data_IF_070039240653
#
_entry.id   IF_070039240653
#
_cell.length_a   1.000
_cell.length_b   1.000
_cell.length_c   1.000
_cell.angle_alpha   90.00
_cell.angle_beta   90.00
_cell.angle_gamma   90.00
#
_symmetry.space_group_name_H-M   'P 1'
#
loop_
_entity.id
_entity.type
_entity.pdbx_description
1 polymer ?
#
# COMPACT_ATOMS: atom_id res chain seq x y z
N UNK A 1 -4.01 17.73 -3.86
CA UNK A 1 -3.98 18.65 -2.72
C UNK A 1 -2.06 18.92 -2.31
N UNK A 2 -1.68 19.88 -1.90
CA UNK A 2 -0.30 19.98 -1.34
C UNK A 2 -0.21 18.87 -0.05
N UNK A 3 1.08 18.29 -0.13
CA UNK A 3 1.31 17.79 1.13
C UNK A 3 0.59 18.43 2.37
N UNK A 4 0.64 17.65 3.46
CA UNK A 4 0.14 17.77 4.86
C UNK A 4 1.87 18.44 5.77
N UNK A 5 1.57 19.66 5.71
CA UNK A 5 2.71 20.27 6.81
C UNK A 5 2.73 20.15 8.65
N UNK A 6 2.88 18.67 8.96
CA UNK A 6 2.82 18.43 10.35
C UNK A 6 3.42 18.91 11.34
N UNK A 7 4.43 19.92 11.03
CA UNK A 7 5.36 20.52 12.08
C UNK A 7 4.53 21.62 13.02
N UNK A 8 3.25 21.78 12.56
CA UNK A 8 2.35 22.94 12.90
C UNK A 8 1.11 22.49 12.65
N UNK A 9 0.84 21.45 12.27
CA UNK A 9 -0.56 21.17 11.93
C UNK A 9 -1.88 21.66 12.92
N UNK A 10 -2.94 22.28 12.69
CA UNK A 10 -3.80 21.78 13.32
C UNK A 10 -4.38 21.24 12.96
N UNK A 11 -4.55 20.13 13.58
CA UNK A 11 -5.36 18.78 13.15
C UNK A 11 -7.01 18.36 13.09
N UNK A 12 -7.54 18.92 13.98
CA UNK A 12 -8.67 18.93 13.92
C UNK A 12 -8.71 19.95 12.69
N UNK A 13 -8.37 21.59 12.63
CA UNK A 13 -8.78 22.21 11.25
C UNK A 13 -8.20 21.62 10.33
N UNK A 14 -7.06 21.33 10.42
CA UNK A 14 -6.88 21.24 8.67
C UNK A 14 -7.77 19.50 8.27
N UNK A 15 -8.26 18.43 9.01
CA UNK A 15 -9.26 17.59 8.99
C UNK A 15 -10.52 17.91 8.81
N UNK A 16 -10.91 19.33 9.38
CA UNK A 16 -12.60 20.13 8.93
C UNK A 16 -12.22 20.55 7.16
N UNK A 17 -10.90 20.90 7.20
CA UNK A 17 -10.78 21.59 5.78
C UNK A 17 -10.63 20.47 4.89
N UNK A 18 -10.16 19.08 4.70
CA UNK A 18 -10.29 18.10 4.01
C UNK A 18 -11.47 17.62 3.58
N UNK A 19 -12.21 17.42 4.92
CA UNK A 19 -13.55 17.25 4.50
C UNK A 19 -14.40 18.11 3.97
N UNK A 20 -14.34 19.70 4.35
CA UNK A 20 -15.65 20.81 3.42
C UNK A 20 -15.23 20.42 2.34
N UNK A 21 -13.85 20.21 1.58
CA UNK A 21 -13.41 19.66 0.17
C UNK A 21 -13.71 18.88 -0.54
N UNK A 22 -13.76 17.44 -0.09
CA UNK A 22 -13.90 16.24 -0.30
C UNK A 22 -15.31 16.22 -0.42
N UNK A 23 -16.34 16.60 0.54
CA UNK A 23 -17.85 16.57 0.70
C UNK A 23 -18.65 16.15 -0.68
N UNK A 24 -18.44 17.95 -1.17
CA UNK A 24 -19.45 17.92 -2.43
C UNK A 24 -19.00 16.84 -3.67
N UNK A 25 -17.61 16.40 -3.61
CA UNK A 25 -17.32 14.79 -4.12
C UNK A 25 -17.66 13.41 -3.77
N UNK A 26 -17.82 13.08 -2.92
CA UNK A 26 -18.00 12.16 -2.09
C UNK A 26 -19.33 11.55 -1.53
N UNK A 27 -20.17 12.67 -1.35
CA UNK A 27 -21.56 12.20 -1.29
C UNK A 27 -22.55 12.53 -2.31
N UNK A 28 -21.80 12.85 -3.45
CA UNK A 28 -22.59 12.70 -5.03
C UNK A 28 -23.32 11.36 -4.97
N UNK A 29 -24.57 11.04 -5.07
CA UNK A 29 -25.29 9.84 -5.73
C UNK A 29 -24.64 9.15 -6.51
N UNK A 30 -24.13 9.38 -7.80
CA UNK A 30 -23.48 8.55 -8.59
C UNK A 30 -22.15 8.34 -7.44
N UNK A 31 -21.63 8.85 -7.23
CA UNK A 31 -20.04 8.22 -6.88
C UNK A 31 -20.62 7.39 -5.57
N UNK A 32 -21.22 7.52 -5.19
CA UNK A 32 -21.74 6.50 -3.94
C UNK A 32 -22.15 5.73 -4.54
N UNK A 33 -22.36 5.34 -5.87
CA UNK A 33 -22.32 3.68 -6.11
C UNK A 33 -21.49 2.90 -6.53
N UNK A 34 -20.10 3.82 -6.45
CA UNK A 34 -19.00 3.14 -7.32
C UNK A 34 -17.94 3.80 -6.82
N UNK A 35 -17.40 3.69 -5.72
CA UNK A 35 -16.71 4.74 -4.74
C UNK A 35 -17.02 3.81 -3.41
N UNK A 36 -15.93 2.87 -2.70
CA UNK A 36 -16.27 2.26 -1.16
C UNK A 36 -15.46 2.70 -0.55
N UNK A 37 -14.78 3.89 -0.96
CA UNK A 37 -13.78 4.22 0.55
C UNK A 37 -13.25 5.64 -0.13
N UNK A 38 -12.65 6.41 0.76
CA UNK A 38 -11.99 8.02 0.33
C UNK A 38 -10.59 8.23 1.22
N UNK A 39 -9.86 7.74 0.52
CA UNK A 39 -8.02 8.48 1.41
C UNK A 39 -8.17 9.51 1.34
N UNK A 40 -7.10 9.87 2.34
CA UNK A 40 -6.74 10.94 2.15
C UNK A 40 -5.56 12.01 1.70
N UNK A 41 -4.16 11.99 2.25
CA UNK A 41 -3.31 12.16 1.16
C UNK A 41 -2.04 10.66 0.97
N UNK A 42 -1.26 11.06 0.00
CA UNK A 42 -0.37 9.98 -0.83
C UNK A 42 0.77 9.88 0.27
N UNK A 43 0.99 8.88 0.89
CA UNK A 43 2.42 8.65 1.68
C UNK A 43 2.68 9.76 2.45
N UNK A 44 1.67 10.27 3.10
CA UNK A 44 1.94 11.12 4.54
C UNK A 44 3.56 10.68 5.49
N UNK A 45 4.40 11.78 5.15
CA UNK A 45 5.37 11.08 6.05
C UNK A 45 5.58 12.68 7.37
N UNK A 46 5.89 11.43 7.93
CA UNK A 46 5.94 12.07 9.90
C UNK A 46 7.09 12.10 10.44
N UNK A 47 8.12 13.12 10.33
CA UNK A 47 9.56 13.35 10.68
C UNK A 47 10.06 12.69 11.86
N UNK A 48 9.13 13.16 12.32
CA UNK A 48 9.09 12.41 14.17
C UNK A 48 7.83 12.24 14.65
N UNK A 49 7.76 11.73 16.21
CA UNK A 49 6.78 11.14 17.13
C UNK A 49 5.56 12.21 16.67
N UNK A 50 5.97 13.13 17.37
CA UNK A 50 4.64 14.69 17.57
C UNK A 50 4.01 14.75 16.38
N UNK A 51 5.24 15.17 15.24
CA UNK A 51 4.32 14.86 13.89
C UNK A 51 3.53 13.66 13.52
N UNK A 52 3.22 12.70 14.07
CA UNK A 52 2.45 11.25 13.97
C UNK A 52 1.38 11.47 15.06
N UNK A 53 2.21 11.91 15.83
CA UNK A 53 0.67 11.99 16.79
C UNK A 53 -0.55 12.91 16.21
N UNK A 54 -0.01 14.08 15.62
CA UNK A 54 -0.82 14.97 14.55
C UNK A 54 -1.32 14.76 13.83
N UNK A 55 -0.64 13.72 12.91
CA UNK A 55 -1.34 13.21 11.95
C UNK A 55 -2.49 12.02 12.06
N UNK A 56 -2.02 11.56 13.46
CA UNK A 56 -3.37 10.57 13.95
C UNK A 56 -4.45 10.84 14.39
N UNK A 57 -4.46 11.92 14.72
CA UNK A 57 -5.37 13.29 15.23
C UNK A 57 -6.57 13.96 14.10
N UNK A 58 -5.41 14.15 12.81
CA UNK A 58 -5.76 14.51 11.84
C UNK A 58 -6.73 13.21 11.15
N UNK A 59 -6.45 12.11 11.48
CA UNK A 59 -6.96 10.88 10.69
C UNK A 59 -8.14 10.17 11.40
N UNK A 60 -8.21 10.61 12.40
CA UNK A 60 -9.45 10.41 13.61
C UNK A 60 -10.36 11.12 13.55
N UNK A 61 -10.18 12.88 13.61
CA UNK A 61 -11.02 13.72 12.93
C UNK A 61 -11.39 13.86 11.55
N UNK A 62 -10.98 13.51 10.84
CA UNK A 62 -11.41 13.13 9.23
C UNK A 62 -12.65 12.08 9.34
N UNK A 63 -12.38 10.79 9.85
CA UNK A 63 -12.85 9.55 9.70
C UNK A 63 -13.83 9.81 10.57
N UNK A 64 -13.97 10.70 11.52
CA UNK A 64 -14.85 10.78 12.37
C UNK A 64 -16.15 11.79 11.79
N UNK A 65 -15.77 12.86 11.34
CA UNK A 65 -16.52 13.65 9.97
C UNK A 65 -17.04 12.87 8.97
N UNK A 66 -16.36 12.32 8.23
CA UNK A 66 -17.07 11.34 7.41
C UNK A 66 -17.73 10.02 7.71
N UNK A 67 -17.29 9.48 8.50
CA UNK A 67 -18.50 8.75 9.17
C UNK A 67 -19.46 8.65 9.00
N UNK A 68 -19.94 10.07 10.17
CA UNK A 68 -20.86 10.85 10.67
C UNK A 68 -21.94 10.77 9.17
N UNK A 69 -21.61 10.93 8.21
CA UNK A 69 -21.90 10.73 7.33
C UNK A 69 -22.19 9.58 5.81
N UNK A 70 -22.11 8.52 6.81
CA UNK A 70 -22.01 7.36 5.93
C UNK A 70 -20.83 6.96 4.71
N UNK A 71 -19.89 7.80 4.86
CA UNK A 71 -18.48 7.77 4.16
C UNK A 71 -17.93 6.96 4.92
N UNK A 72 -17.05 6.09 4.36
CA UNK A 72 -15.37 5.38 4.46
C UNK A 72 -14.37 6.16 3.90
N UNK A 73 -13.89 6.00 5.71
CA UNK A 73 -12.70 6.06 5.48
C UNK A 73 -11.45 5.18 4.51
N UNK A 74 -10.33 4.77 3.64
CA UNK A 74 -9.24 4.61 3.81
C UNK A 74 -7.93 5.32 4.59
N UNK A 75 -7.36 5.00 5.45
CA UNK A 75 -6.63 6.14 6.47
C UNK A 75 -4.94 5.40 6.15
N UNK A 76 -4.17 6.02 6.79
CA UNK A 76 -2.91 5.68 6.73
C UNK A 76 -1.76 6.07 4.94
N UNK A 77 -2.21 5.14 4.20
CA UNK A 77 -2.11 4.92 2.93
C UNK A 77 -0.34 4.99 3.05
N UNK A 78 0.57 4.74 4.07
CA UNK A 78 1.93 4.76 3.99
C UNK A 78 2.52 4.24 2.52
N UNK A 79 4.04 5.05 2.82
CA UNK A 79 4.82 4.54 1.98
C UNK A 79 5.85 3.74 2.49
N UNK A 80 6.30 2.58 1.29
CA UNK A 80 6.56 1.30 1.89
C UNK A 80 8.18 1.83 2.94
N UNK A 81 8.07 1.01 4.07
CA UNK A 81 9.11 0.76 5.39
C UNK A 81 8.48 2.13 6.06
N UNK A 82 7.48 3.05 6.25
CA UNK A 82 7.27 3.91 6.76
C UNK A 82 5.81 3.81 7.42
N UNK A 83 5.52 4.24 8.79
CA UNK A 83 6.57 4.79 9.58
C UNK A 83 7.55 3.90 9.94
N UNK A 84 7.99 4.13 11.17
CA UNK A 84 9.01 3.85 12.05
C UNK A 84 8.25 2.25 12.56
N UNK A 85 8.38 1.22 12.85
CA UNK A 85 8.44 0.15 13.90
C UNK A 85 7.75 0.54 15.13
N UNK A 86 8.05 1.51 16.28
CA UNK A 86 8.19 1.54 16.99
C UNK A 86 6.60 2.95 17.27
N UNK A 87 6.68 3.42 16.02
CA UNK A 87 5.43 4.34 16.18
C UNK A 87 4.01 3.59 16.08
N UNK A 88 3.81 2.85 15.65
CA UNK A 88 2.13 1.96 15.17
C UNK A 88 1.98 2.04 16.21
N UNK A 89 1.99 2.14 17.82
CA UNK A 89 1.11 2.02 18.71
C UNK A 89 0.08 3.41 18.81
N UNK A 90 1.20 4.19 18.51
CA UNK A 90 0.23 5.95 18.32
C UNK A 90 -0.89 6.43 17.46
N UNK A 91 -0.16 5.34 16.56
CA UNK A 91 -2.04 5.33 15.02
C UNK A 91 -3.20 4.60 15.81
N UNK A 92 -3.02 3.61 16.86
CA UNK A 92 -4.05 2.93 17.33
C UNK A 92 -5.36 3.75 17.76
N UNK A 93 -5.11 5.00 17.96
CA UNK A 93 -6.65 5.93 17.39
C UNK A 93 -7.10 5.99 16.72
N UNK A 94 -6.53 6.24 15.90
CA UNK A 94 -7.00 6.13 14.49
C UNK A 94 -7.15 4.67 13.53
N UNK A 95 -6.83 3.99 13.67
CA UNK A 95 -7.44 2.07 13.45
C UNK A 95 -8.43 2.55 14.55
N UNK A 96 -8.97 2.68 15.46
CA UNK A 96 -10.32 2.45 16.35
C UNK A 96 -10.83 3.33 15.96
N UNK A 97 -11.18 4.56 15.48
CA UNK A 97 -12.04 5.39 15.17
C UNK A 97 -12.31 5.03 13.41
N UNK A 98 -11.41 4.89 12.62
CA UNK A 98 -11.58 3.59 11.51
C UNK A 98 -12.59 2.64 11.53
N UNK A 99 -11.98 1.40 12.60
CA UNK A 99 -13.14 0.60 13.19
C UNK A 99 -14.56 0.99 13.16
N UNK A 100 -14.90 2.48 14.01
CA UNK A 100 -16.11 2.73 14.29
C UNK A 100 -17.07 2.71 13.26
N UNK A 101 -16.39 3.36 12.13
CA UNK A 101 -16.84 3.78 11.18
C UNK A 101 -16.65 3.21 9.61
N UNK A 102 -16.30 1.95 9.71
CA UNK A 102 -16.13 0.86 9.24
C UNK A 102 -15.19 0.74 7.84
N UNK A 103 -14.49 1.78 8.09
CA UNK A 103 -12.74 1.86 7.45
C UNK A 103 -11.90 1.22 7.28
N UNK A 104 -10.90 1.63 6.54
CA UNK A 104 -9.88 0.37 6.28
C UNK A 104 -8.48 1.34 6.61
N UNK A 105 -7.88 0.32 6.67
CA UNK A 105 -6.18 0.87 6.64
C UNK A 105 -5.41 0.63 4.99
N UNK A 106 -4.69 1.77 4.52
CA UNK A 106 -4.22 1.84 2.98
C UNK A 106 -3.01 1.88 3.67
N UNK A 107 -1.84 0.60 2.79
CA UNK A 107 -0.47 0.96 2.45
C UNK A 107 -0.02 0.32 1.27
N UNK A 108 0.96 1.37 1.71
CA UNK A 108 2.41 0.77 -0.20
C UNK A 108 3.01 -0.27 0.29
N UNK A 109 3.31 -0.95 -0.33
CA UNK A 109 4.18 -2.51 -0.57
C UNK A 109 4.96 -2.37 -1.77
N UNK A 110 6.56 -2.01 -1.63
CA UNK A 110 7.21 -1.97 -2.60
C UNK A 110 8.53 -3.13 -2.40
N UNK A 111 9.29 -3.50 -3.18
CA UNK A 111 10.32 -4.36 -3.16
C UNK A 111 11.21 -3.94 -4.44
N UNK A 112 12.55 -4.13 -4.58
CA UNK A 112 13.27 -4.32 -5.71
C UNK A 112 14.95 -4.85 -5.22
N UNK A 113 15.20 -5.53 -6.10
CA UNK A 113 14.90 -5.71 -7.65
C UNK A 113 13.93 -6.78 -8.03
N UNK A 114 13.69 -7.46 -6.88
CA UNK A 114 12.68 -8.38 -7.06
C UNK A 114 11.49 -8.26 -5.77
N UNK A 115 9.67 -8.37 -5.55
CA UNK A 115 9.20 -7.82 -4.78
C UNK A 115 9.68 -8.34 -3.74
N UNK A 116 10.36 -9.26 -3.22
CA UNK A 116 10.33 -10.32 -2.10
C UNK A 116 11.98 -10.14 -1.83
N UNK A 117 12.48 -8.99 -2.11
CA UNK A 117 13.70 -8.76 -1.80
C UNK A 117 13.59 -7.77 0.09
N UNK A 118 14.80 -8.12 0.63
CA UNK A 118 14.16 -7.76 1.88
C UNK A 118 13.30 -8.49 2.40
N UNK A 119 12.48 -9.36 2.54
CA UNK A 119 11.74 -10.64 3.24
C UNK A 119 12.70 -11.68 3.81
N UNK A 120 12.16 -12.33 4.20
CA UNK A 120 12.60 -13.78 4.82
C UNK A 120 12.70 -14.76 3.69
N UNK A 121 12.01 -14.79 2.89
CA UNK A 121 12.17 -15.46 1.19
C UNK A 121 12.92 -14.59 0.46
N UNK A 122 13.90 -13.94 0.69
CA UNK A 122 14.99 -13.49 -0.06
C UNK A 122 16.11 -14.22 -0.17
N UNK A 123 16.88 -14.38 -1.45
CA UNK A 123 17.80 -15.35 -1.68
C UNK A 123 16.90 -16.64 -1.48
N UNK A 124 15.99 -17.54 -1.55
CA UNK A 124 15.42 -18.45 -1.87
C UNK A 124 15.16 -19.22 -3.11
N UNK A 125 15.75 -18.58 -4.08
CA UNK A 125 15.62 -19.37 -5.50
C UNK A 125 14.60 -18.33 -6.02
N UNK A 126 14.22 -18.81 -7.38
CA UNK A 126 12.94 -18.11 -7.70
C UNK A 126 12.03 -18.22 -7.53
N UNK A 127 11.14 -17.20 -7.26
CA UNK A 127 9.75 -17.47 -6.88
C UNK A 127 9.66 -18.82 -5.70
N UNK A 128 10.42 -17.89 -4.82
CA UNK A 128 10.10 -18.97 -3.30
C UNK A 128 8.70 -19.30 -2.98
N UNK A 129 8.38 -20.76 -2.26
CA UNK A 129 7.17 -20.40 -1.88
C UNK A 129 6.69 -19.42 -0.59
N UNK A 130 5.79 -18.92 -0.71
CA UNK A 130 5.06 -18.05 0.69
C UNK A 130 4.21 -18.96 1.91
N UNK A 131 4.35 -18.60 3.09
CA UNK A 131 4.00 -19.03 4.39
C UNK A 131 3.42 -17.94 4.80
N UNK A 132 2.27 -18.87 5.91
CA UNK A 132 1.94 -17.19 6.48
C UNK A 132 3.02 -16.73 7.84
N UNK A 133 3.82 -17.57 8.18
CA UNK A 133 5.24 -16.63 9.15
C UNK A 133 5.57 -16.09 8.51
N UNK A 134 6.08 -15.90 7.06
CA UNK A 134 6.95 -14.95 6.17
C UNK A 134 6.76 -13.42 6.50
N UNK A 135 7.75 -12.97 6.87
CA UNK A 135 7.36 -11.36 6.84
C UNK A 135 8.85 -10.52 6.17
N UNK A 136 8.53 -9.49 6.22
CA UNK A 136 9.42 -8.48 5.63
C UNK A 136 9.55 -6.97 5.75
N UNK A 137 10.81 -6.63 5.67
CA UNK A 137 11.30 -4.71 5.79
C UNK A 137 10.44 -3.92 5.16
N UNK A 138 10.06 -4.35 3.75
CA UNK A 138 9.55 -3.81 2.55
C UNK A 138 8.08 -4.01 2.14
N UNK A 139 8.13 -5.43 1.77
CA UNK A 139 6.88 -6.35 1.35
C UNK A 139 6.62 -7.01 2.40
N UNK A 140 5.57 -7.66 3.12
CA UNK A 140 4.85 -8.34 4.00
C UNK A 140 5.33 -8.03 5.29
N UNK A 141 5.49 -6.65 4.94
CA UNK A 141 6.07 -5.56 6.59
C UNK A 141 4.45 -6.02 7.32
N UNK A 142 3.59 -5.45 6.65
CA UNK A 142 1.69 -5.15 6.97
C UNK A 142 1.86 -6.76 8.41
N UNK A 143 2.42 -7.79 8.07
CA UNK A 143 2.15 -9.37 8.96
C UNK A 143 2.77 -8.86 10.16
N UNK A 144 4.09 -7.99 10.30
CA UNK A 144 4.25 -7.86 11.12
C UNK A 144 3.84 -6.42 12.21
N UNK A 145 3.31 -5.35 11.41
CA UNK A 145 2.23 -4.61 12.04
C UNK A 145 1.37 -5.50 12.75
N UNK A 146 0.53 -5.94 12.17
CA UNK A 146 -0.72 -7.10 12.44
C UNK A 146 -0.62 -7.86 13.77
N UNK A 147 0.62 -8.44 13.34
CA UNK A 147 0.85 -9.36 14.61
C UNK A 147 1.60 -8.65 15.99
N UNK A 148 2.53 -7.84 16.02
CA UNK A 148 2.98 -7.29 16.87
C UNK A 148 2.27 -6.39 17.41
N UNK A 149 1.50 -5.17 16.38
CA UNK A 149 0.70 -4.06 17.10
C UNK A 149 -1.01 -4.41 17.33
N UNK A 150 -2.03 -4.57 16.06
CA UNK A 150 -3.10 -4.55 15.70
C UNK A 150 -3.75 -5.86 16.19
N UNK A 151 -3.34 -6.65 16.21
CA UNK A 151 -4.16 -8.27 16.98
C UNK A 151 -3.94 -7.95 18.18
N UNK A 152 -2.57 -7.76 18.98
CA UNK A 152 -2.57 -7.59 20.22
C UNK A 152 -3.06 -6.50 20.87
N UNK A 153 -3.45 -5.59 20.28
CA UNK A 153 -4.13 -4.46 20.88
C UNK A 153 -5.77 -5.09 20.61
N UNK A 154 -6.27 -6.24 19.88
CA UNK A 154 -7.74 -5.86 19.26
C UNK A 154 -8.47 -5.14 18.26
N UNK A 155 -7.38 -4.52 17.28
CA UNK A 155 -7.66 -3.74 16.58
C UNK A 155 -7.13 -4.34 15.24
N UNK A 156 -7.22 -5.40 14.81
CA UNK A 156 -7.39 -5.84 13.20
C UNK A 156 -8.41 -5.28 12.50
N UNK A 157 -8.42 -4.64 11.32
CA UNK A 157 -8.93 -3.75 10.44
C UNK A 157 -8.84 -4.00 9.28
N UNK A 158 -9.95 -4.60 8.40
CA UNK A 158 -9.48 -4.46 6.84
C UNK A 158 -8.22 -3.44 6.39
N UNK A 159 -7.61 -4.25 5.32
CA UNK A 159 -6.14 -3.63 4.52
C UNK A 159 -6.24 -3.77 3.32
N UNK A 160 -6.30 -2.79 2.57
CA UNK A 160 -5.76 -2.27 1.12
C UNK A 160 -4.86 -2.27 1.25
N UNK A 161 -3.99 -2.62 -0.15
CA UNK A 161 -2.73 -2.11 -0.63
C UNK A 161 -3.43 -1.17 -1.40
N UNK A 162 -2.95 -0.12 -1.12
CA UNK A 162 -3.55 0.68 -1.83
C UNK A 162 -2.75 1.28 -3.10
N UNK A 163 -1.31 0.63 -2.97
CA UNK A 163 -0.30 0.91 -3.84
C UNK A 163 0.62 -0.52 -3.99
N UNK A 164 1.50 -1.33 -4.84
CA UNK A 164 2.11 -1.95 -4.99
C UNK A 164 2.85 -2.34 -6.16
N UNK A 165 3.96 -2.82 -5.96
CA UNK A 165 4.87 -3.70 -7.16
C UNK A 165 6.64 -3.40 -6.76
N UNK A 166 6.85 -3.44 -8.17
CA UNK A 166 8.70 -3.09 -8.01
C UNK A 166 9.13 -1.65 -8.32
N UNK A 167 9.36 -1.16 -6.94
CA UNK A 167 9.87 0.11 -7.18
C UNK A 167 11.53 0.18 -6.98
N UNK A 168 11.92 0.28 -8.10
CA UNK A 168 13.77 1.16 -8.19
C UNK A 168 14.34 1.79 -7.22
N UNK A 169 13.05 2.73 -6.63
CA UNK A 169 13.38 4.40 -5.81
C UNK A 169 14.01 3.62 -4.11
N UNK A 170 13.55 2.03 -3.75
CA UNK A 170 13.80 1.38 -2.94
C UNK A 170 15.19 1.58 -2.77
N UNK A 171 16.33 1.88 -2.01
CA UNK A 171 17.72 1.73 -1.98
C UNK A 171 18.34 0.93 -0.86
N UNK A 172 19.39 0.75 -0.97
CA UNK A 172 20.66 -0.58 -0.63
C UNK A 172 20.05 -1.26 -1.40
N UNK A 173 19.63 -1.71 -2.68
CA UNK A 173 19.49 -3.00 -2.87
C UNK A 173 20.68 -3.35 -4.15
N UNK A 174 20.37 -4.87 -4.53
CA UNK A 174 21.21 -5.22 -5.75
C UNK A 174 20.29 -4.42 -7.35
N UNK A 175 21.25 -4.36 -8.56
CA UNK A 175 20.45 -4.39 -9.30
C UNK A 175 20.79 -2.95 -10.55
N UNK A 176 20.28 -2.10 -10.97
CA UNK A 176 20.52 -1.08 -11.53
C UNK A 176 20.74 0.02 -10.90
N UNK A 177 21.15 0.57 -10.01
CA UNK A 177 21.29 1.92 -9.20
C UNK A 177 19.95 3.39 -9.33
N UNK A 178 20.08 2.91 -10.93
CA UNK A 178 19.30 4.36 -11.70
C UNK A 178 17.90 3.77 -11.95
N UNK A 179 17.78 2.71 -11.67
CA UNK A 179 16.27 2.08 -12.13
C UNK A 179 15.37 2.35 -11.05
N UNK A 180 13.83 3.18 -11.98
CA UNK A 180 12.75 3.48 -11.41
C UNK A 180 11.78 1.96 -11.31
N UNK A 181 10.76 2.17 -12.11
CA UNK A 181 9.73 1.34 -12.33
C UNK A 181 9.92 -0.23 -12.84
N UNK A 182 9.44 -0.92 -12.61
CA UNK A 182 9.93 -2.61 -12.89
C UNK A 182 10.36 -3.13 -14.62
N UNK A 183 10.31 -1.70 -15.32
CA UNK A 183 10.50 -1.95 -16.74
C UNK A 183 12.40 -2.18 -16.22
N UNK A 184 13.10 -1.31 -15.81
CA UNK A 184 14.36 -1.34 -15.47
C UNK A 184 14.80 -2.37 -15.33
N UNK A 185 14.32 -3.36 -14.84
CA UNK A 185 14.67 -5.08 -13.71
C UNK A 185 15.01 -5.72 -14.97
N UNK A 186 14.39 -5.84 -15.73
CA UNK A 186 14.00 -6.85 -17.17
C UNK A 186 15.28 -7.18 -17.52
N UNK A 187 16.46 -6.88 -17.81
CA UNK A 187 17.55 -7.36 -18.39
C UNK A 187 18.48 -8.11 -16.65
N UNK A 188 18.14 -7.76 -15.44
CA UNK A 188 18.60 -7.90 -14.47
C UNK A 188 17.53 -9.07 -14.66
N UNK A 189 16.78 -9.16 -14.46
CA UNK A 189 15.79 -10.72 -14.13
C UNK A 189 16.42 -11.61 -15.28
N UNK A 190 16.26 -11.00 -16.77
CA UNK A 190 17.35 -12.31 -17.72
C UNK A 190 18.59 -13.21 -17.12
N UNK A 191 19.16 -11.94 -16.84
CA UNK A 191 20.82 -12.44 -16.67
C UNK A 191 20.43 -13.54 -15.10
N UNK A 192 19.89 -13.40 -14.19
CA UNK A 192 19.75 -13.58 -13.30
C UNK A 192 18.86 -14.77 -12.66
N UNK A 193 18.40 -15.35 -13.99
CA UNK A 193 17.24 -16.49 -14.06
C UNK A 193 16.03 -16.15 -13.75
N UNK A 194 15.43 -14.89 -13.61
CA UNK A 194 14.17 -14.97 -12.85
C UNK A 194 13.38 -15.13 -14.39
N UNK A 195 13.82 -14.99 -15.48
CA UNK A 195 12.86 -15.38 -16.64
C UNK A 195 13.29 -14.48 -17.98
N UNK A 196 13.20 -14.42 -18.86
CA UNK A 196 14.12 -14.55 -20.28
C UNK A 196 12.72 -13.08 -20.81
N UNK A 197 12.02 -13.24 -20.44
CA UNK A 197 10.74 -12.28 -20.56
C UNK A 197 10.34 -11.47 -19.75
N UNK A 198 10.86 -10.12 -19.67
CA UNK A 198 10.58 -9.11 -18.14
C UNK A 198 8.51 -8.77 -18.40
N UNK A 199 8.30 -8.93 -19.05
CA UNK A 199 6.55 -8.56 -18.39
C UNK A 199 5.96 -10.23 -17.76
N UNK A 200 6.49 -11.65 -18.59
CA UNK A 200 6.09 -12.68 -17.35
C UNK A 200 6.60 -12.79 -16.29
N UNK A 201 8.28 -12.43 -15.87
CA UNK A 201 9.10 -12.31 -15.04
C UNK A 201 8.36 -11.37 -14.17
N UNK A 202 7.81 -9.97 -14.14
CA UNK A 202 7.61 -9.18 -13.32
C UNK A 202 6.00 -10.00 -12.88
N UNK A 203 4.90 -10.19 -14.02
CA UNK A 203 4.11 -10.92 -13.26
C UNK A 203 3.62 -12.10 -12.53
N UNK A 204 4.71 -12.88 -12.50
CA UNK A 204 5.13 -14.11 -11.56
C UNK A 204 5.42 -13.41 -9.65
N UNK A 205 6.43 -12.34 -9.61
CA UNK A 205 6.14 -11.96 -8.92
C UNK A 205 5.34 -11.23 -7.90
N UNK A 206 4.13 -10.53 -8.91
CA UNK A 206 2.71 -9.88 -8.45
C UNK A 206 1.91 -11.31 -8.05
N UNK A 207 1.94 -12.70 -8.57
CA UNK A 207 1.42 -13.60 -8.26
C UNK A 207 2.07 -14.28 -7.27
N UNK A 208 3.32 -14.12 -6.89
CA UNK A 208 4.21 -14.26 -5.59
C UNK A 208 3.45 -13.33 -4.53
N UNK A 209 3.32 -12.09 -4.57
CA UNK A 209 2.51 -10.92 -3.59
C UNK A 209 1.31 -11.38 -3.29
N UNK A 210 0.16 -11.93 -4.62
CA UNK A 210 -1.27 -12.06 -4.20
C UNK A 210 -1.39 -13.75 -3.58
N UNK A 211 -0.52 -14.99 -3.54
CA UNK A 211 -0.76 -15.60 -3.11
C UNK A 211 -0.11 -15.20 -1.76
N UNK A 212 0.48 -14.51 -1.49
CA UNK A 212 0.83 -14.16 0.25
C UNK A 212 -0.44 -13.24 0.72
N UNK A 213 -1.46 -12.29 0.02
CA UNK A 213 -2.30 -11.72 0.23
C UNK A 213 -3.34 -12.38 0.79
N UNK A 214 -3.54 -13.50 0.35
CA UNK A 214 -4.59 -14.19 -0.18
C UNK A 214 -4.25 -15.46 1.44
N UNK A 215 -3.36 -15.21 1.77
CA UNK A 215 -3.28 -16.07 2.96
C UNK A 215 -3.81 -14.97 4.47
N UNK A 216 -3.58 -13.78 4.14
CA UNK A 216 -4.10 -12.55 5.14
C UNK A 216 -5.79 -12.45 4.75
N UNK A 217 -6.90 -13.07 5.38
CA UNK A 217 -7.60 -12.98 5.37
C UNK A 217 -8.49 -11.43 5.83
N UNK A 218 -7.62 -10.58 6.92
CA UNK A 218 -7.84 -9.18 6.54
C UNK A 218 -7.33 -8.21 5.31
N UNK A 219 -7.04 -8.65 4.50
CA UNK A 219 -6.29 -8.30 3.31
C UNK A 219 -7.44 -8.53 2.11
N UNK A 220 -8.02 -7.18 1.74
CA UNK A 220 -8.92 -7.05 0.53
C UNK A 220 -8.29 -7.13 -0.82
N UNK A 221 -7.16 -6.84 -1.18
CA UNK A 221 -6.97 -7.00 -2.38
C UNK A 221 -5.52 -5.48 -2.21
N UNK A 222 -5.39 -5.29 -3.30
CA UNK A 222 -3.89 -4.81 -3.97
C UNK A 222 -3.83 -3.64 -5.01
N UNK A 223 -3.84 -2.77 -5.94
CA UNK A 223 -3.97 -2.04 -6.61
C UNK A 223 -2.12 -1.83 -6.92
N UNK A 224 -2.13 -1.88 -8.53
CA UNK A 224 -0.27 -2.59 -9.09
C UNK A 224 -0.29 -1.01 -9.56
N UNK A 225 1.29 -0.48 -8.96
CA UNK A 225 1.40 0.59 -10.08
C UNK A 225 1.76 0.41 -10.83
N UNK A 226 1.80 0.80 -12.00
CA UNK A 226 0.66 1.80 -12.36
C UNK A 226 0.20 1.42 -13.79
N UNK A 227 -1.00 1.22 -13.91
CA UNK A 227 -1.67 1.38 -15.16
C UNK A 227 -1.35 2.91 -15.72
N UNK A 228 -1.81 2.86 -17.08
CA UNK A 228 -1.74 4.79 -17.66
C UNK A 228 -0.34 5.05 -16.84
N UNK A 229 0.64 5.08 -16.77
CA UNK A 229 1.49 5.74 -15.83
C UNK A 229 1.58 7.20 -16.35
N UNK A 230 1.65 8.20 -14.97
CA UNK A 230 1.85 9.37 -15.53
C UNK A 230 3.36 9.95 -16.05
N UNK A 231 2.99 10.80 -16.84
CA UNK A 231 5.07 11.72 -16.89
C UNK A 231 6.05 11.46 -15.60
N UNK A 232 6.94 11.19 -15.90
CA UNK A 232 7.88 10.14 -14.79
C UNK A 232 7.53 9.34 -14.45
N UNK A 233 7.00 8.50 -14.61
CA UNK A 233 6.55 7.35 -13.95
C UNK A 233 6.71 6.06 -15.09
N UNK A 234 7.00 6.37 -16.41
CA UNK A 234 6.67 5.65 -17.05
C UNK A 234 7.13 4.14 -17.33
N UNK A 235 8.36 3.87 -17.13
CA UNK A 235 8.32 2.34 -16.23
C UNK A 235 7.63 2.00 -15.32
N UNK A 236 6.85 2.13 -14.88
CA UNK A 236 5.72 1.29 -14.24
C UNK A 236 4.96 0.86 -14.52
N UNK A 237 4.78 1.74 -15.80
CA UNK A 237 3.62 0.98 -17.15
C UNK A 237 3.08 -0.61 -17.20
N UNK A 238 2.33 -0.68 -16.32
CA UNK A 238 1.53 -2.56 -16.62
C UNK A 238 0.70 -2.78 -17.91
N UNK A 239 -0.02 -1.47 -18.58
CA UNK A 239 -0.43 -1.30 -20.17
C UNK A 239 0.14 -2.70 -20.72
N UNK A 240 -0.53 -3.03 -22.33
CA UNK A 240 -0.16 -4.06 -22.74
C UNK A 240 0.14 -5.19 -22.41
N UNK A 241 1.33 -5.74 -22.77
CA UNK A 241 2.22 -6.81 -22.46
C UNK A 241 2.04 -7.62 -20.99
N UNK A 242 1.91 -6.62 -20.04
CA UNK A 242 1.96 -7.25 -18.59
C UNK A 242 0.25 -7.49 -18.26
N UNK A 243 -0.78 -6.38 -18.46
CA UNK A 243 -2.24 -6.51 -18.30
C UNK A 243 -2.56 -7.71 -19.02
N UNK A 244 -2.26 -8.27 -20.31
CA UNK A 244 -2.52 -9.36 -21.27
C UNK A 244 -2.39 -10.43 -19.97
N UNK A 245 -1.05 -11.00 -19.17
CA UNK A 245 -0.81 -11.47 -18.59
C UNK A 245 -1.97 -11.78 -17.40
N UNK A 246 -1.62 -10.75 -16.70
CA UNK A 246 -2.65 -9.67 -15.89
C UNK A 246 -4.17 -10.43 -15.96
N UNK A 247 -4.40 -10.33 -17.10
CA UNK A 247 -5.82 -10.56 -17.66
C UNK A 247 -6.22 -12.29 -16.97
N UNK A 248 -4.57 -12.87 -18.24
CA UNK A 248 -5.00 -14.26 -17.82
C UNK A 248 -4.67 -14.74 -17.05
N UNK A 249 -4.20 -14.62 -15.75
CA UNK A 249 -3.55 -14.97 -14.54
C UNK A 249 -5.29 -15.16 -13.80
N UNK A 250 -6.03 -13.54 -14.05
CA UNK A 250 -6.85 -13.67 -13.29
C UNK A 250 -8.48 -14.32 -14.13
N UNK A 251 -8.23 -15.02 -15.11
CA UNK A 251 -9.26 -15.67 -15.63
C UNK A 251 -9.18 -17.32 -15.16
N UNK A 252 -7.82 -17.39 -14.85
CA UNK A 252 -8.09 -18.51 -13.91
C UNK A 252 -7.23 -18.80 -12.58
N UNK A 253 -7.36 -17.97 -11.73
CA UNK A 253 -7.37 -17.52 -10.53
C UNK A 253 -8.90 -16.77 -10.17
N UNK A 254 -9.93 -17.59 -9.37
CA UNK A 254 -10.77 -16.42 -9.12
C UNK A 254 -10.77 -15.22 -7.81
N UNK A 255 -10.72 -14.13 -8.32
CA UNK A 255 -11.38 -13.65 -7.08
C UNK A 255 -12.23 -14.13 -5.31
N UNK A 256 -11.77 -13.71 -4.38
CA UNK A 256 -12.61 -14.16 -3.40
C UNK A 256 -13.45 -13.14 -2.98
#
# INVERSE_FOLDING_TARGET
MPQLQLQNLNAKAAAQDFVNRLWPIADHPERRLHYDGWEAYNEPVAGNLDEFKRLTEFEVERTRLLGQRGLRSVIGNFGTGQPAPEMWEHFLPAIAEAQAHDGWLGLHEYSAPTIYYASTRDNQGRYPGVAPHDTGWLTLRYRQLYNQVLKPAGRAIPLVMTELGVDGLVANRPGPQNAKGWQHFQEYWARHGFGSWGPGAYVEQLVWYDLAMQQDAYVLGGCIFALAASPGWESYEIGGHVEGVLHQYLSVHPQR
#
